data_IF_514215501724
#
_entry.id   IF_514215501724
#
_cell.length_a   1.000
_cell.length_b   1.000
_cell.length_c   1.000
_cell.angle_alpha   90.00
_cell.angle_beta   90.00
_cell.angle_gamma   90.00
#
_symmetry.space_group_name_H-M   'P 1'
#
loop_
_entity.id
_entity.type
_entity.pdbx_description
1 polymer ?
#
# COMPACT_ATOMS: atom_id res chain seq x y z
N UNK A 1 -32.63 -23.32 -57.83
CA UNK A 1 -31.59 -22.80 -56.71
C UNK A 1 -30.74 -22.35 -57.20
N UNK A 2 -30.21 -20.47 -56.97
CA UNK A 2 -29.33 -19.94 -57.43
C UNK A 2 -27.78 -20.38 -57.50
N UNK A 3 -26.95 -19.69 -58.38
CA UNK A 3 -25.72 -19.62 -59.33
C UNK A 3 -24.66 -19.56 -58.15
N UNK A 4 -23.75 -20.71 -58.23
CA UNK A 4 -22.54 -20.76 -57.66
C UNK A 4 -21.28 -20.08 -58.31
N UNK A 5 -20.80 -19.01 -57.29
CA UNK A 5 -19.68 -17.90 -57.94
C UNK A 5 -18.79 -18.40 -58.18
N UNK A 6 -18.28 -18.18 -59.36
CA UNK A 6 -16.63 -18.57 -59.81
C UNK A 6 -16.10 -17.52 -59.25
N UNK A 7 -14.70 -17.31 -58.97
CA UNK A 7 -13.26 -16.50 -58.74
C UNK A 7 -11.80 -17.32 -58.72
N UNK A 8 -11.25 -16.94 -59.83
CA UNK A 8 -10.46 -17.96 -59.60
C UNK A 8 -9.13 -16.83 -59.00
N UNK A 9 -8.19 -17.17 -58.81
CA UNK A 9 -6.27 -17.00 -57.95
C UNK A 9 -5.96 -16.23 -59.08
N UNK A 10 -5.64 -15.05 -58.84
CA UNK A 10 -4.46 -13.97 -59.11
C UNK A 10 -4.60 -12.90 -58.98
N UNK A 11 -3.45 -12.03 -58.52
CA UNK A 11 -1.80 -12.25 -59.00
C UNK A 11 -1.01 -11.59 -57.88
N UNK A 12 0.07 -12.50 -57.89
CA UNK A 12 1.37 -11.46 -57.22
C UNK A 12 1.76 -9.80 -57.23
N UNK A 13 2.54 -9.66 -56.16
CA UNK A 13 2.80 -8.12 -56.13
C UNK A 13 4.10 -8.25 -55.41
N UNK A 14 5.04 -7.50 -56.17
CA UNK A 14 6.63 -7.43 -55.54
C UNK A 14 7.31 -7.08 -54.34
N UNK A 15 8.09 -7.94 -54.21
CA UNK A 15 8.91 -7.30 -52.55
C UNK A 15 9.38 -6.51 -53.37
N UNK A 16 9.56 -5.23 -52.99
CA UNK A 16 10.00 -4.14 -53.37
C UNK A 16 11.49 -3.71 -51.67
N UNK A 17 12.64 -4.71 -52.56
CA UNK A 17 13.68 -4.72 -51.17
C UNK A 17 14.28 -3.30 -51.19
N UNK A 18 13.77 -2.08 -50.66
CA UNK A 18 14.35 -1.36 -50.18
C UNK A 18 15.37 -0.78 -49.13
N UNK A 19 16.12 -1.46 -49.71
CA UNK A 19 17.49 -0.59 -48.62
C UNK A 19 17.62 -0.06 -47.24
N UNK A 20 18.63 -0.84 -46.29
CA UNK A 20 18.61 0.11 -45.08
C UNK A 20 19.48 1.36 -45.11
N UNK A 21 19.04 2.38 -44.40
CA UNK A 21 19.84 3.85 -44.27
C UNK A 21 19.19 3.61 -42.70
N UNK A 22 20.82 3.54 -41.98
CA UNK A 22 20.71 3.63 -40.39
C UNK A 22 20.60 5.28 -40.39
N UNK A 23 19.44 5.32 -39.81
CA UNK A 23 19.41 6.34 -38.90
C UNK A 23 18.72 6.10 -37.54
N UNK A 24 19.83 6.47 -36.76
CA UNK A 24 20.00 6.18 -34.94
C UNK A 24 19.41 7.77 -34.96
N UNK A 25 18.21 7.54 -34.15
CA UNK A 25 18.23 9.36 -33.75
C UNK A 25 19.03 9.09 -32.49
N UNK A 26 19.44 10.32 -32.85
CA UNK A 26 20.31 11.01 -31.58
C UNK A 26 20.01 10.38 -29.90
N UNK A 27 20.23 9.98 -29.37
CA UNK A 27 19.90 9.44 -27.90
C UNK A 27 20.78 10.17 -27.41
N UNK A 28 20.65 11.69 -27.21
CA UNK A 28 20.54 12.88 -25.75
C UNK A 28 20.35 11.93 -24.76
N UNK A 29 21.70 11.54 -24.08
CA UNK A 29 21.54 11.21 -22.44
C UNK A 29 20.69 12.19 -21.97
N UNK A 30 19.10 12.03 -21.10
CA UNK A 30 19.36 12.64 -20.08
C UNK A 30 20.09 12.74 -19.26
N UNK A 31 20.90 13.73 -19.21
CA UNK A 31 21.86 14.82 -18.45
C UNK A 31 21.52 13.60 -16.83
N UNK A 32 23.15 13.55 -16.36
CA UNK A 32 23.37 13.36 -15.12
C UNK A 32 22.88 14.31 -13.79
N UNK A 33 22.49 15.24 -13.97
CA UNK A 33 21.51 16.60 -13.72
C UNK A 33 20.48 16.18 -12.56
N UNK A 34 19.65 14.64 -13.13
CA UNK A 34 18.27 14.68 -12.84
C UNK A 34 18.78 13.39 -12.02
N UNK A 35 19.26 12.67 -12.19
CA UNK A 35 19.51 11.68 -11.06
C UNK A 35 20.19 12.48 -9.67
N UNK A 36 20.86 12.98 -9.72
CA UNK A 36 21.06 13.65 -8.76
C UNK A 36 20.13 14.70 -7.82
N UNK A 37 19.30 15.19 -8.75
CA UNK A 37 18.33 15.73 -7.99
C UNK A 37 16.90 15.14 -7.59
N UNK A 38 17.10 13.72 -8.19
CA UNK A 38 15.85 12.38 -7.54
C UNK A 38 16.61 11.94 -6.58
N UNK A 39 17.80 11.99 -6.60
CA UNK A 39 18.26 11.48 -5.36
C UNK A 39 18.63 12.69 -4.05
N UNK A 40 18.67 13.44 -4.12
CA UNK A 40 18.58 14.85 -3.49
C UNK A 40 17.12 14.97 -2.85
N UNK A 41 16.28 15.16 -3.68
CA UNK A 41 14.68 15.33 -3.58
C UNK A 41 14.31 14.16 -2.91
N UNK A 42 14.50 12.70 -2.53
CA UNK A 42 14.74 11.32 -1.92
C UNK A 42 15.10 11.89 -0.53
N UNK A 43 16.57 12.17 -0.43
CA UNK A 43 16.89 12.18 1.34
C UNK A 43 16.38 13.37 1.48
N UNK A 44 16.37 14.28 1.23
CA UNK A 44 15.27 15.39 1.94
C UNK A 44 13.89 15.28 2.16
N UNK A 45 13.51 14.12 1.81
CA UNK A 45 11.84 14.01 1.81
C UNK A 45 12.19 12.65 3.40
N UNK A 46 13.36 12.13 3.90
CA UNK A 46 13.48 11.29 4.55
C UNK A 46 13.69 12.21 6.00
N UNK A 47 14.19 13.24 5.91
CA UNK A 47 14.83 14.06 6.66
C UNK A 47 13.41 15.21 7.49
N UNK A 48 12.62 15.79 5.90
CA UNK A 48 11.42 16.47 6.67
C UNK A 48 10.38 15.77 7.40
N UNK A 49 10.31 14.24 6.80
CA UNK A 49 9.40 13.26 7.78
C UNK A 49 10.12 13.10 9.45
N UNK A 50 11.40 13.02 9.54
CA UNK A 50 11.96 13.15 10.56
C UNK A 50 11.84 14.32 11.50
N UNK A 51 12.06 15.61 10.85
CA UNK A 51 11.64 17.12 11.88
C UNK A 51 10.13 17.29 11.82
N UNK A 52 9.13 16.35 11.42
CA UNK A 52 7.35 16.77 11.79
C UNK A 52 7.69 16.70 13.26
N UNK A 53 6.66 17.34 13.73
CA UNK A 53 6.43 17.44 15.50
C UNK A 53 6.36 16.31 15.65
N UNK A 54 7.16 15.47 16.78
CA UNK A 54 6.91 14.08 17.42
C UNK A 54 6.45 14.47 18.52
N UNK A 55 5.96 16.05 19.03
CA UNK A 55 5.26 15.79 19.93
C UNK A 55 3.91 15.21 20.69
N UNK A 56 3.04 14.60 19.46
CA UNK A 56 2.27 13.27 19.60
C UNK A 56 2.82 12.31 20.30
N UNK A 57 3.36 11.64 19.70
CA UNK A 57 4.02 10.28 19.35
C UNK A 57 4.81 9.38 21.32
N UNK A 58 6.05 10.76 21.52
CA UNK A 58 6.21 10.76 22.69
C UNK A 58 5.18 10.65 23.71
N UNK A 59 4.63 11.32 23.60
CA UNK A 59 2.57 11.25 24.78
C UNK A 59 2.41 9.88 24.54
N UNK A 60 1.98 9.17 23.32
CA UNK A 60 1.33 8.44 23.07
C UNK A 60 1.90 6.84 23.84
N UNK A 61 3.46 7.01 23.21
CA UNK A 61 4.47 5.86 23.62
C UNK A 61 4.62 5.61 25.75
N UNK A 62 4.50 6.72 26.29
CA UNK A 62 4.43 7.04 27.54
C UNK A 62 3.44 6.36 28.00
N UNK A 63 2.31 6.42 27.26
CA UNK A 63 0.46 6.39 27.38
C UNK A 63 0.35 4.64 27.58
N UNK A 64 1.11 3.72 26.43
CA UNK A 64 1.09 2.61 26.38
C UNK A 64 2.38 1.79 27.31
N UNK A 65 3.03 2.37 27.76
CA UNK A 65 4.12 2.10 28.51
C UNK A 65 3.22 2.18 30.21
N UNK A 66 2.31 3.28 30.72
CA UNK A 66 1.93 3.08 31.74
C UNK A 66 0.87 2.07 31.54
N UNK A 67 0.38 2.04 30.76
CA UNK A 67 -0.99 1.08 30.97
C UNK A 67 -0.66 -0.62 30.41
N UNK A 68 0.65 -0.87 30.00
CA UNK A 68 0.97 -2.20 29.66
C UNK A 68 1.06 -2.19 31.34
N UNK A 69 1.87 -1.55 32.15
CA UNK A 69 1.96 -1.63 33.75
C UNK A 69 0.79 -2.40 34.48
N UNK A 70 -0.44 -1.18 34.25
CA UNK A 70 -1.87 -1.23 34.93
C UNK A 70 -2.52 -2.10 34.22
N UNK A 71 -2.58 -2.51 32.84
CA UNK A 71 -3.62 -3.28 32.44
C UNK A 71 -3.20 -4.32 31.25
N UNK A 72 -3.79 -5.59 31.38
CA UNK A 72 -3.60 -6.89 30.99
C UNK A 72 -4.41 -7.04 29.84
N UNK A 73 -4.28 -7.31 28.63
CA UNK A 73 -5.04 -7.88 27.40
C UNK A 73 -5.38 -9.61 27.69
N UNK A 74 -6.56 -9.22 27.70
CA UNK A 74 -7.24 -10.62 28.17
C UNK A 74 -6.99 -11.84 27.34
N UNK A 75 -6.63 -13.13 26.60
CA UNK A 75 -6.82 -14.07 25.69
C UNK A 75 -7.89 -13.83 25.13
N UNK A 76 -9.53 -14.09 25.76
CA UNK A 76 -10.62 -14.08 24.81
C UNK A 76 -10.80 -12.88 24.26
N UNK A 77 -10.46 -11.57 24.89
CA UNK A 77 -10.13 -10.46 23.55
C UNK A 77 -8.93 -10.39 22.62
N UNK A 78 -7.66 -11.03 22.68
CA UNK A 78 -7.02 -11.51 21.69
C UNK A 78 -7.40 -12.00 20.39
N UNK A 79 -8.08 -13.16 20.84
CA UNK A 79 -9.03 -14.37 20.21
C UNK A 79 -9.90 -13.80 19.18
N UNK A 80 -10.75 -12.60 20.04
CA UNK A 80 -12.03 -11.52 19.29
C UNK A 80 -11.36 -11.01 18.16
N UNK A 81 -10.32 -10.62 18.44
CA UNK A 81 -9.23 -9.45 17.48
C UNK A 81 -8.64 -10.08 16.15
N UNK A 82 -8.52 -11.56 16.81
CA UNK A 82 -7.66 -12.28 16.02
C UNK A 82 -8.64 -12.95 14.67
N UNK A 83 -9.40 -13.38 15.31
CA UNK A 83 -11.41 -13.59 14.54
C UNK A 83 -11.22 -12.57 13.50
N UNK A 84 -10.89 -11.53 13.75
CA UNK A 84 -11.46 -10.81 12.83
C UNK A 84 -9.52 -9.81 11.99
N UNK A 85 -8.81 -10.76 11.58
CA UNK A 85 -7.55 -10.06 11.21
C UNK A 85 -7.59 -9.31 10.02
N UNK A 86 -6.67 -8.46 9.65
CA UNK A 86 -6.43 -7.84 8.47
C UNK A 86 -5.29 -8.31 7.42
N UNK A 87 -5.09 -8.95 6.29
CA UNK A 87 -4.25 -9.67 5.57
C UNK A 87 -3.20 -8.96 4.82
N UNK A 88 -3.95 -7.08 4.52
CA UNK A 88 -3.25 -6.80 3.87
C UNK A 88 -3.60 -7.20 2.16
N UNK A 89 -4.45 -7.99 1.73
CA UNK A 89 -4.47 -8.54 0.63
C UNK A 89 -5.04 -7.15 -0.29
N UNK A 90 -5.14 -7.11 -1.80
CA UNK A 90 -5.14 -6.01 -2.57
C UNK A 90 -7.03 -6.13 -2.65
N UNK A 91 -7.31 -7.00 -2.45
CA UNK A 91 -8.95 -7.36 -2.00
C UNK A 91 -9.60 -6.85 -0.98
N UNK A 92 -8.64 -6.78 0.19
CA UNK A 92 -9.81 -5.81 1.69
C UNK A 92 -9.61 -4.68 1.47
N UNK A 93 -10.95 -4.18 1.78
CA UNK A 93 -11.27 -2.63 1.98
C UNK A 93 -10.88 -2.39 3.14
N UNK A 94 -10.08 -1.31 2.63
CA UNK A 94 -9.12 -0.60 4.38
C UNK A 94 -10.14 -0.06 4.81
N UNK A 95 -11.12 0.70 4.38
CA UNK A 95 -12.54 1.36 4.70
C UNK A 95 -13.62 0.32 5.85
N UNK A 96 -14.07 -0.80 5.39
CA UNK A 96 -14.73 -1.85 5.93
C UNK A 96 -13.91 -2.18 7.22
N UNK A 97 -12.63 -2.36 7.06
CA UNK A 97 -11.81 -2.88 7.75
C UNK A 97 -11.75 -2.14 9.53
N UNK A 98 -11.37 -0.69 8.87
CA UNK A 98 -10.99 0.19 10.37
C UNK A 98 -12.22 0.50 10.43
N UNK A 99 -13.68 0.34 9.67
CA UNK A 99 -15.12 0.45 11.05
C UNK A 99 -15.00 -0.67 11.58
N UNK A 100 -14.99 -2.07 11.05
CA UNK A 100 -15.33 -3.19 11.96
C UNK A 100 -14.57 -2.96 13.07
N UNK A 101 -13.43 -2.81 13.20
CA UNK A 101 -11.97 -2.48 14.26
C UNK A 101 -13.19 -1.53 15.48
N UNK A 102 -13.03 -0.38 14.78
CA UNK A 102 -13.84 0.80 15.42
C UNK A 102 -15.27 -0.16 16.04
N UNK A 103 -16.12 -1.02 15.53
CA UNK A 103 -17.07 -1.46 16.25
C UNK A 103 -16.90 -2.22 17.38
N UNK A 104 -16.04 -3.21 17.00
CA UNK A 104 -15.51 -4.44 17.75
C UNK A 104 -14.82 -3.46 19.00
N UNK A 105 -14.30 -2.40 18.83
CA UNK A 105 -13.10 -1.41 20.15
C UNK A 105 -14.21 -1.12 21.28
N UNK A 106 -15.25 -0.16 20.47
CA UNK A 106 -16.61 0.73 20.47
C UNK A 106 -17.49 -0.51 22.12
N UNK A 107 -17.42 -1.62 22.09
CA UNK A 107 -18.15 -2.39 23.00
C UNK A 107 -17.13 -3.07 24.09
N UNK A 108 -16.04 -2.41 23.99
CA UNK A 108 -15.18 -2.66 25.12
C UNK A 108 -15.07 -1.48 26.23
N UNK A 109 -15.13 -1.85 27.47
CA UNK A 109 -15.90 -0.78 28.50
C UNK A 109 -14.65 -1.15 29.77
N UNK A 110 -13.88 -0.49 30.04
CA UNK A 110 -12.84 -0.15 31.36
C UNK A 110 -12.89 1.14 31.66
N UNK A 111 -13.03 0.90 33.06
CA UNK A 111 -13.37 1.88 34.31
C UNK A 111 -11.65 2.93 33.95
N UNK A 112 -11.27 2.60 33.81
CA UNK A 112 -9.85 3.04 34.26
C UNK A 112 -9.04 3.12 32.80
N UNK A 113 -9.35 2.94 32.12
CA UNK A 113 -8.29 2.47 30.44
C UNK A 113 -9.11 3.52 29.49
N UNK A 114 -8.67 4.50 28.66
CA UNK A 114 -8.88 5.09 27.72
C UNK A 114 -9.46 4.27 26.55
N UNK A 115 -10.62 4.30 26.04
CA UNK A 115 -11.01 3.34 24.88
C UNK A 115 -9.79 3.87 23.92
N UNK A 116 -9.09 4.73 23.55
CA UNK A 116 -8.46 4.94 22.10
C UNK A 116 -6.89 4.38 22.44
N UNK A 117 -6.71 4.22 23.91
CA UNK A 117 -5.79 3.54 24.73
C UNK A 117 -5.53 2.06 24.29
N UNK A 118 -7.15 1.37 24.45
CA UNK A 118 -7.25 -0.20 24.23
C UNK A 118 -6.97 -0.15 22.43
N UNK A 119 -7.80 0.58 21.68
CA UNK A 119 -7.39 0.35 19.99
C UNK A 119 -6.02 0.34 19.71
N UNK A 120 -4.92 1.45 20.35
CA UNK A 120 -4.05 1.59 20.29
C UNK A 120 -3.43 0.10 20.55
N UNK A 121 -3.26 -0.26 21.88
CA UNK A 121 -3.28 -1.86 22.10
C UNK A 121 -2.93 -2.72 21.56
N UNK A 122 -4.64 -2.59 20.95
CA UNK A 122 -5.08 -3.83 19.98
C UNK A 122 -5.19 -4.13 18.63
N UNK A 123 -4.63 -2.89 18.27
CA UNK A 123 -4.18 -2.25 16.91
C UNK A 123 -3.15 -3.42 16.52
N UNK A 124 -2.00 -3.68 16.65
CA UNK A 124 -1.09 -4.57 16.52
C UNK A 124 -1.59 -6.14 15.99
N UNK A 125 -2.16 -6.40 16.93
CA UNK A 125 -2.72 -7.79 16.82
C UNK A 125 -3.41 -8.21 15.87
N UNK A 126 -4.38 -6.82 15.06
CA UNK A 126 -5.73 -7.00 14.46
C UNK A 126 -4.83 -7.31 13.08
N UNK A 127 -3.70 -7.08 12.66
CA UNK A 127 -3.34 -6.98 11.72
C UNK A 127 -2.04 -8.49 11.49
N UNK A 128 -2.27 -9.23 10.21
CA UNK A 128 -1.19 -10.35 9.60
C UNK A 128 -0.87 -10.20 8.27
N UNK A 129 0.83 -10.83 8.62
CA UNK A 129 1.56 -10.38 7.44
C UNK A 129 2.62 -9.31 7.88
N UNK A 130 3.47 -9.38 6.93
CA UNK A 130 4.42 -8.50 7.33
C UNK A 130 4.10 -7.27 6.10
N UNK A 131 4.18 -6.19 6.65
CA UNK A 131 3.75 -4.92 6.50
C UNK A 131 5.11 -3.97 5.51
#
# INVERSE_FOLDING_TARGET
MRTRSNYPFNSTVTILRRSNRRCIPDIVEPEIQTIEEIILMADCTMEDLLQAPMEGYGKAIVILEILAKNFEIKPNLLQLVQANKFHGFKRDNPYTRISNFKRMTATLKYRDVANDAIKLMLFPYSLQGDA
#
